data_IF_511919112525
#
_entry.id   IF_511919112525
#
_cell.length_a   1.000
_cell.length_b   1.000
_cell.length_c   1.000
_cell.angle_alpha   90.00
_cell.angle_beta   90.00
_cell.angle_gamma   90.00
#
_symmetry.space_group_name_H-M   'P 1'
#
loop_
_entity.id
_entity.type
_entity.pdbx_description
1 polymer ?
#
# COMPACT_ATOMS: atom_id res chain seq x y z
N UNK A 1 -4.43 -16.38 -6.25
CA UNK A 1 -5.63 -15.47 -7.29
C UNK A 1 -4.62 -14.31 -8.09
N UNK A 2 -3.75 -13.89 -7.37
CA UNK A 2 -2.66 -13.04 -8.36
C UNK A 2 -2.32 -13.51 -9.49
N UNK A 3 -1.49 -14.73 -9.36
CA UNK A 3 -0.83 -15.39 -10.56
C UNK A 3 -2.00 -15.70 -11.39
N UNK A 4 -2.80 -16.29 -11.40
CA UNK A 4 -3.86 -17.10 -12.27
C UNK A 4 -4.26 -15.95 -12.75
N UNK A 5 -4.83 -14.87 -12.32
CA UNK A 5 -5.11 -13.17 -13.01
C UNK A 5 -4.18 -12.39 -13.76
N UNK A 6 -2.16 -13.02 -13.61
CA UNK A 6 -1.65 -12.36 -13.95
C UNK A 6 -1.52 -13.09 -15.49
N UNK A 7 -1.78 -14.47 -15.34
CA UNK A 7 -1.31 -15.54 -16.33
C UNK A 7 -2.58 -15.10 -17.45
N UNK A 8 -4.02 -15.21 -16.81
CA UNK A 8 -4.89 -14.47 -17.51
C UNK A 8 -4.83 -13.60 -18.60
N UNK A 9 -4.54 -12.13 -18.08
CA UNK A 9 -4.48 -10.91 -18.73
C UNK A 9 -3.46 -10.86 -19.41
N UNK A 10 -2.23 -12.15 -19.43
CA UNK A 10 -0.90 -11.49 -19.89
C UNK A 10 -1.40 -12.28 -21.73
N UNK A 11 -2.49 -13.15 -21.61
CA UNK A 11 -2.79 -13.17 -22.82
C UNK A 11 -3.80 -12.03 -24.03
N UNK A 12 -4.09 -11.12 -23.05
CA UNK A 12 -4.83 -10.25 -23.73
C UNK A 12 -4.70 -8.82 -23.25
N UNK A 13 -2.89 -8.93 -23.29
CA UNK A 13 -1.84 -7.36 -23.31
C UNK A 13 -2.60 -6.70 -21.89
N UNK A 14 -3.34 -7.21 -20.63
CA UNK A 14 -4.15 -5.62 -20.35
C UNK A 14 -3.37 -5.89 -18.84
N UNK A 15 -3.82 -4.88 -17.86
CA UNK A 15 -3.25 -4.54 -16.35
C UNK A 15 -4.12 -5.03 -15.98
N UNK A 16 -3.60 -5.68 -14.37
CA UNK A 16 -4.27 -6.45 -13.31
C UNK A 16 -4.31 -4.66 -12.67
N UNK A 17 -5.13 -4.30 -11.92
CA UNK A 17 -4.80 -3.55 -10.78
C UNK A 17 -5.33 -3.99 -9.89
N UNK A 18 -4.60 -3.91 -8.39
CA UNK A 18 -4.73 -4.62 -7.30
C UNK A 18 -4.42 -3.58 -5.72
N UNK A 19 -5.26 -4.13 -5.00
CA UNK A 19 -5.00 -2.99 -3.86
C UNK A 19 -4.22 -3.92 -2.56
N UNK A 20 -2.77 -3.50 -2.46
CA UNK A 20 -2.10 -4.37 -1.50
C UNK A 20 -2.54 -4.37 -0.33
N UNK A 21 -3.10 -5.67 0.20
CA UNK A 21 -3.49 -5.25 1.35
C UNK A 21 -3.22 -6.89 2.37
N UNK A 22 -2.40 -7.60 2.75
CA UNK A 22 -2.72 -8.87 3.48
C UNK A 22 -3.55 -8.47 4.59
N UNK A 23 -5.01 -9.57 4.30
CA UNK A 23 -6.12 -9.79 5.59
C UNK A 23 -5.49 -10.77 6.39
N UNK A 24 -4.76 -11.16 6.78
CA UNK A 24 -3.98 -12.11 7.67
C UNK A 24 -3.51 -10.86 8.77
N UNK A 25 -3.21 -9.44 8.49
CA UNK A 25 -2.91 -8.04 9.53
C UNK A 25 -4.16 -7.26 9.70
N UNK A 26 -5.15 -7.07 8.37
CA UNK A 26 -5.81 -6.47 7.81
C UNK A 26 -7.10 -6.07 8.61
N UNK A 27 -7.35 -6.41 10.00
CA UNK A 27 -8.42 -6.28 10.83
C UNK A 27 -8.22 -5.12 12.20
N UNK A 28 -8.32 -3.88 11.45
CA UNK A 28 -8.05 -2.57 12.45
C UNK A 28 -8.67 -1.43 11.59
N UNK A 29 -8.82 -0.65 12.15
CA UNK A 29 -9.40 1.00 11.65
C UNK A 29 -8.26 2.25 11.23
N UNK A 30 -7.20 1.76 11.85
CA UNK A 30 -6.49 2.92 11.88
C UNK A 30 -4.89 2.51 11.98
N UNK A 31 -3.80 3.20 11.66
CA UNK A 31 -2.31 2.50 11.66
C UNK A 31 -2.21 1.83 13.14
N UNK A 32 -1.07 1.37 13.09
CA UNK A 32 -0.76 0.62 14.10
C UNK A 32 0.38 1.04 14.43
N UNK A 33 0.43 1.77 15.94
CA UNK A 33 1.74 3.04 16.26
C UNK A 33 0.93 3.63 17.73
N UNK A 34 1.73 4.82 17.88
CA UNK A 34 1.57 5.16 19.30
C UNK A 34 0.13 5.97 19.25
N UNK A 35 -0.63 6.75 18.40
CA UNK A 35 -2.07 7.36 18.19
C UNK A 35 -3.02 5.83 18.61
N UNK A 36 -2.93 4.85 17.74
CA UNK A 36 -4.01 3.34 18.20
C UNK A 36 -3.89 3.12 19.67
N UNK A 37 -3.05 2.66 20.05
CA UNK A 37 -2.77 2.61 21.30
C UNK A 37 -3.43 3.74 22.61
N UNK A 38 -2.97 4.69 21.80
CA UNK A 38 -3.41 6.08 22.99
C UNK A 38 -4.74 6.03 23.10
N UNK A 39 -5.42 5.68 21.70
CA UNK A 39 -7.15 6.07 21.51
C UNK A 39 -7.78 4.47 21.81
N UNK A 40 -6.96 3.58 22.03
CA UNK A 40 -7.87 2.28 21.93
C UNK A 40 -8.14 1.51 20.67
N UNK A 41 -7.84 1.89 19.85
CA UNK A 41 -8.39 1.59 18.45
C UNK A 41 -7.53 1.00 17.97
N UNK A 42 -8.47 -0.78 17.48
CA UNK A 42 -7.32 -1.58 16.72
C UNK A 42 -6.51 -1.23 15.67
N UNK A 43 -5.15 -0.91 15.76
CA UNK A 43 -4.14 -0.90 14.50
C UNK A 43 -4.32 -1.73 13.11
N UNK A 44 -3.86 -1.15 11.78
CA UNK A 44 -3.61 -2.15 10.84
C UNK A 44 -1.73 -1.91 10.59
N UNK A 45 -1.14 -2.86 11.11
CA UNK A 45 0.50 -3.07 10.91
C UNK A 45 0.99 -2.68 9.25
N UNK A 46 1.68 -1.59 9.25
CA UNK A 46 1.97 -1.28 7.95
C UNK A 46 3.00 -2.80 7.41
N UNK A 47 3.11 -3.45 7.64
CA UNK A 47 3.72 -4.79 7.12
C UNK A 47 2.47 -5.99 6.16
N UNK A 48 1.13 -5.62 6.81
CA UNK A 48 0.09 -5.35 5.76
C UNK A 48 -0.06 -4.91 4.90
N UNK A 49 -0.05 -3.83 4.12
CA UNK A 49 0.88 -3.37 2.74
C UNK A 49 2.36 -3.81 2.24
N UNK A 50 3.36 -4.08 2.67
CA UNK A 50 4.45 -4.45 2.31
C UNK A 50 4.35 -5.59 1.81
N UNK A 51 3.86 -6.67 2.79
CA UNK A 51 3.83 -8.11 2.49
C UNK A 51 3.06 -8.13 1.45
N UNK A 52 2.12 -7.71 1.15
CA UNK A 52 1.12 -7.66 -0.15
C UNK A 52 2.13 -7.35 -1.49
N UNK A 53 2.62 -6.14 -1.00
CA UNK A 53 3.59 -5.49 -2.56
C UNK A 53 4.44 -6.58 -3.00
N UNK A 54 5.07 -7.13 -2.04
CA UNK A 54 6.40 -7.60 -2.12
C UNK A 54 5.82 -9.06 -2.55
N UNK A 55 4.85 -9.91 -2.09
CA UNK A 55 4.43 -10.93 -2.73
C UNK A 55 4.09 -11.00 -4.16
N UNK A 56 3.11 -9.53 -4.31
CA UNK A 56 2.84 -9.85 -5.84
C UNK A 56 3.79 -9.65 -6.79
N UNK A 57 4.54 -8.60 -6.58
CA UNK A 57 6.39 -8.42 -7.08
C UNK A 57 6.36 -9.27 -7.72
N UNK A 58 6.86 -10.42 -7.01
CA UNK A 58 7.70 -11.69 -6.51
C UNK A 58 6.72 -12.75 -7.57
N UNK A 59 5.47 -12.35 -7.79
CA UNK A 59 4.61 -13.11 -8.61
C UNK A 59 4.57 -12.85 -10.07
N UNK A 60 5.14 -11.33 -10.44
CA UNK A 60 4.98 -10.49 -11.77
C UNK A 60 6.07 -11.10 -12.12
N UNK A 61 7.50 -11.08 -11.29
CA UNK A 61 8.79 -11.17 -11.76
C UNK A 61 8.94 -12.63 -12.60
N UNK A 62 8.29 -13.68 -11.61
CA UNK A 62 7.79 -15.16 -12.21
C UNK A 62 7.31 -14.99 -13.48
N UNK A 63 5.94 -14.47 -13.66
CA UNK A 63 5.08 -14.77 -14.84
C UNK A 63 5.19 -13.86 -15.38
N UNK A 64 6.14 -12.72 -15.38
CA UNK A 64 5.73 -11.10 -16.31
C UNK A 64 4.13 -10.72 -16.15
N UNK A 65 4.07 -9.44 -17.43
CA UNK A 65 2.92 -8.91 -17.19
C UNK A 65 3.04 -7.60 -16.35
N UNK A 66 1.78 -6.82 -16.40
CA UNK A 66 1.71 -5.43 -15.79
C UNK A 66 0.69 -5.22 -14.96
N UNK A 67 1.30 -5.09 -13.79
CA UNK A 67 0.52 -4.61 -11.98
C UNK A 67 0.38 -3.07 -11.79
N UNK A 68 -0.74 -2.38 -11.59
CA UNK A 68 -0.92 -1.26 -10.55
C UNK A 68 -1.14 -2.01 -9.24
N UNK A 69 -0.44 -0.81 -8.46
CA UNK A 69 -0.95 -1.16 -6.94
C UNK A 69 -1.82 0.50 -6.31
N UNK A 70 -2.87 -0.04 -6.12
CA UNK A 70 -3.87 1.25 -6.18
C UNK A 70 -3.58 1.81 -4.52
N UNK A 71 -3.69 2.61 -4.40
CA UNK A 71 -3.29 3.25 -2.88
C UNK A 71 -2.12 2.62 -2.42
N UNK A 72 -0.91 2.94 -2.05
CA UNK A 72 -0.03 2.66 -1.18
C UNK A 72 0.33 3.75 -0.14
N UNK A 73 0.52 3.58 1.03
CA UNK A 73 0.76 4.39 2.25
C UNK A 73 2.15 4.32 2.55
N UNK A 74 2.85 3.33 2.32
CA UNK A 74 3.90 2.54 3.70
C UNK A 74 5.31 3.44 2.91
N UNK A 75 5.99 3.94 3.45
CA UNK A 75 7.68 4.07 3.08
C UNK A 75 8.36 2.63 2.56
N UNK A 76 8.22 2.01 2.84
CA UNK A 76 8.56 0.77 2.96
C UNK A 76 8.28 -0.27 1.39
N UNK A 77 6.79 -0.02 1.11
CA UNK A 77 6.20 -0.08 -0.65
C UNK A 77 6.57 0.66 -1.25
N UNK A 78 7.02 2.12 -0.88
CA UNK A 78 7.68 2.89 -1.55
C UNK A 78 8.99 1.82 -2.13
N UNK A 79 9.75 1.92 -1.29
CA UNK A 79 10.92 1.41 -1.82
C UNK A 79 11.42 0.54 -2.46
N UNK A 80 10.00 -0.58 -1.93
CA UNK A 80 9.98 -2.57 -2.73
C UNK A 80 9.45 -1.92 -4.36
N UNK A 81 9.00 -1.26 -4.74
CA UNK A 81 8.31 -0.84 -5.95
C UNK A 81 9.43 0.18 -6.87
N UNK A 82 10.43 1.03 -5.73
CA UNK A 82 11.62 1.37 -6.72
C UNK A 82 12.60 0.20 -7.37
N UNK A 83 12.95 -0.27 -6.23
CA UNK A 83 13.32 -1.58 -6.50
C UNK A 83 13.29 -2.54 -7.66
N UNK A 84 11.77 -2.45 -7.32
CA UNK A 84 11.21 -3.38 -8.65
C UNK A 84 10.98 -2.82 -10.17
N UNK A 85 11.38 -1.24 -9.98
CA UNK A 85 11.42 -0.41 -11.09
C UNK A 85 12.72 -0.67 -12.12
N UNK A 86 13.77 -0.51 -10.76
CA UNK A 86 14.87 -0.57 -11.89
C UNK A 86 15.35 -1.96 -12.03
N UNK A 87 14.68 -3.05 -11.73
CA UNK A 87 14.69 -4.28 -12.46
C UNK A 87 13.83 -4.54 -13.32
N UNK A 88 13.15 -3.14 -14.06
CA UNK A 88 12.66 -2.92 -15.10
C UNK A 88 11.08 -3.71 -14.83
N UNK A 89 10.59 -4.49 -14.20
CA UNK A 89 9.39 -4.73 -13.75
C UNK A 89 8.34 -3.86 -14.17
N UNK A 90 7.14 -4.05 -15.16
CA UNK A 90 5.87 -3.65 -15.46
C UNK A 90 5.14 -2.92 -14.30
N UNK A 91 5.47 -2.09 -13.74
CA UNK A 91 4.33 -1.65 -11.69
C UNK A 91 4.74 -0.12 -12.30
N UNK A 92 3.44 -0.16 -10.97
CA UNK A 92 2.74 1.25 -11.64
C UNK A 92 2.23 0.90 -10.17
N UNK A 93 1.86 2.56 -9.74
CA UNK A 93 1.33 2.55 -8.22
C UNK A 93 0.76 4.04 -8.46
N UNK A 94 -0.65 4.49 -7.21
CA UNK A 94 -1.11 5.45 -6.93
C UNK A 94 -1.16 5.65 -5.61
N UNK A 95 -0.87 7.18 -4.66
CA UNK A 95 -1.02 7.15 -3.55
C UNK A 95 -2.83 7.62 -3.35
N UNK A 96 -3.25 7.65 -2.17
CA UNK A 96 -4.77 8.92 -2.18
C UNK A 96 -3.81 10.03 -1.35
N UNK A 97 -4.71 11.01 -2.15
CA UNK A 97 -4.55 12.32 -1.98
C UNK A 97 -4.27 13.12 -0.46
N UNK A 98 -5.35 12.41 0.47
CA UNK A 98 -5.38 12.71 2.23
C UNK A 98 -4.25 12.16 2.69
N UNK A 99 -3.57 10.86 2.20
CA UNK A 99 -2.24 10.10 2.79
C UNK A 99 -1.29 11.48 2.24
N UNK A 100 -1.23 12.09 1.42
CA UNK A 100 -0.28 13.08 1.48
C UNK A 100 -0.14 14.24 2.57
N UNK A 101 -0.94 14.59 2.74
CA UNK A 101 -1.51 15.82 3.41
C UNK A 101 -1.55 15.43 5.25
N UNK A 102 -2.10 14.07 5.87
CA UNK A 102 -2.48 13.81 7.08
C UNK A 102 -1.98 12.66 7.54
N UNK A 103 -1.85 12.98 8.78
CA UNK A 103 -0.77 11.66 9.02
C UNK A 103 -1.68 11.30 10.12
N UNK A 104 -1.26 10.22 11.62
CA UNK A 104 -1.97 9.52 12.04
C UNK A 104 -2.60 10.09 13.26
N UNK A 105 -1.53 11.12 13.46
CA UNK A 105 -2.26 12.09 14.67
C UNK A 105 -3.79 12.42 14.64
N UNK A 106 -4.20 12.40 13.33
CA UNK A 106 -6.01 13.28 13.54
C UNK A 106 -6.73 12.61 14.02
N UNK A 107 -6.58 10.61 14.15
CA UNK A 107 -7.47 9.52 15.02
C UNK A 107 -7.68 10.13 15.87
N UNK A 108 -6.97 11.20 16.80
CA UNK A 108 -7.03 11.82 17.80
C UNK A 108 -8.53 12.21 18.07
N UNK A 109 -8.96 12.94 17.10
CA UNK A 109 -9.92 13.46 17.30
C UNK A 109 -11.26 12.47 17.27
N UNK A 110 -11.26 11.03 17.09
CA UNK A 110 -12.22 10.04 16.65
C UNK A 110 -13.18 10.88 15.72
N UNK A 111 -12.81 11.66 14.82
CA UNK A 111 -13.98 12.04 13.90
C UNK A 111 -13.47 10.80 12.43
N UNK A 112 -14.72 10.16 12.15
CA UNK A 112 -15.25 9.29 11.83
C UNK A 112 -14.81 9.65 10.05
N UNK A 113 -14.40 10.67 9.60
CA UNK A 113 -13.89 11.26 8.04
C UNK A 113 -12.01 10.94 8.20
N UNK A 114 -11.90 10.35 9.23
CA UNK A 114 -10.02 10.52 9.12
C UNK A 114 -9.74 8.72 9.13
N UNK A 115 -11.13 7.61 9.32
CA UNK A 115 -11.19 6.41 8.68
C UNK A 115 -10.97 6.41 7.16
N UNK A 116 -9.84 5.97 6.64
CA UNK A 116 -9.95 5.45 5.47
C UNK A 116 -8.68 4.04 5.55
N UNK A 117 -9.02 3.95 4.08
CA UNK A 117 -8.37 2.70 3.80
C UNK A 117 -7.25 2.86 2.29
N UNK A 118 -6.06 2.92 1.95
CA UNK A 118 -5.48 2.80 3.20
C UNK A 118 -5.62 3.74 4.47
N UNK A 119 -4.81 3.20 5.96
CA UNK A 119 -4.89 4.30 6.97
C UNK A 119 -4.17 5.20 6.45
N UNK A 120 -4.65 6.17 7.51
CA UNK A 120 -3.06 7.55 7.45
C UNK A 120 -2.06 7.04 8.60
N UNK A 121 -0.93 7.31 7.68
CA UNK A 121 0.28 6.84 8.56
C UNK A 121 1.16 8.06 8.85
N UNK A 122 2.74 7.91 9.41
CA UNK A 122 3.33 8.47 10.24
C UNK A 122 3.60 9.64 8.92
N UNK A 123 4.52 10.66 9.96
CA UNK A 123 4.80 11.65 8.60
C UNK A 123 6.12 11.43 7.90
N UNK A 124 6.90 10.75 8.60
CA UNK A 124 8.09 9.98 7.82
C UNK A 124 7.78 9.15 6.09
N UNK A 125 6.13 8.53 6.42
CA UNK A 125 5.49 7.97 5.32
C UNK A 125 4.62 9.25 4.21
N UNK A 126 4.29 10.05 4.94
CA UNK A 126 3.84 11.40 4.12
C UNK A 126 5.68 12.03 3.23
N UNK A 127 6.65 11.79 3.72
CA UNK A 127 7.77 12.31 3.36
C UNK A 127 8.03 11.38 2.08
N UNK A 128 8.38 10.07 1.99
CA UNK A 128 8.55 9.21 1.45
C UNK A 128 7.68 9.08 0.27
N UNK A 129 6.44 9.28 0.50
CA UNK A 129 5.33 8.90 -0.64
C UNK A 129 5.63 10.07 -1.76
N UNK A 130 5.79 11.52 -1.47
CA UNK A 130 6.42 12.72 -1.58
C UNK A 130 7.15 12.60 -2.60
N UNK A 131 8.28 12.36 -2.09
CA UNK A 131 9.68 11.65 -2.50
C UNK A 131 9.65 10.85 -3.95
N UNK A 132 8.21 9.64 -3.50
CA UNK A 132 8.15 8.88 -4.58
C UNK A 132 7.40 9.50 -5.74
N UNK A 133 6.78 10.06 -6.13
CA UNK A 133 5.99 11.07 -6.68
C UNK A 133 7.09 11.87 -7.53
N UNK A 134 7.61 12.16 -6.98
CA UNK A 134 9.27 13.33 -7.88
C UNK A 134 10.20 11.92 -8.53
#
# INVERSE_FOLDING_TARGET
MIMNSLLYLNQIDTLLITKPKDQSFSDGVVNNGYYSNTVGLKGIPRISESIAVERDLSILEYVGGKIHFSGISTKESVSIIRDAKTKKLNVTCDVPIHNLILDDSNVVSFDPNYKVDPPLRTKDDIDALIEGIN
#
